data_IF_968855278880
#
_entry.id   IF_968855278880
#
_cell.length_a   1.000
_cell.length_b   1.000
_cell.length_c   1.000
_cell.angle_alpha   90.00
_cell.angle_beta   90.00
_cell.angle_gamma   90.00
#
_symmetry.space_group_name_H-M   'P 1'
#
loop_
_entity.id
_entity.type
_entity.pdbx_description
1 polymer ?
#
# COMPACT_ATOMS: atom_id res chain seq x y z
N UNK A 1 -40.82 10.39 18.22
CA UNK A 1 -40.11 9.71 16.99
C UNK A 1 -40.03 8.40 17.69
N UNK A 2 -39.70 7.85 18.54
CA UNK A 2 -38.94 6.83 18.95
C UNK A 2 -39.99 5.63 18.69
N UNK A 3 -41.03 5.33 19.11
CA UNK A 3 -42.29 4.97 18.69
C UNK A 3 -42.74 4.64 16.77
N UNK A 4 -41.93 5.34 16.39
CA UNK A 4 -42.03 5.32 14.90
C UNK A 4 -41.27 4.07 14.08
N UNK A 5 -41.46 3.20 13.14
CA UNK A 5 -40.63 2.90 12.19
C UNK A 5 -39.89 3.76 11.08
N UNK A 6 -38.86 2.99 10.70
CA UNK A 6 -37.83 3.58 9.73
C UNK A 6 -38.64 4.60 8.73
N UNK A 7 -39.17 3.69 8.22
CA UNK A 7 -39.78 4.16 7.09
C UNK A 7 -40.94 5.24 7.27
N UNK A 8 -41.47 5.33 8.38
CA UNK A 8 -42.33 6.42 9.17
C UNK A 8 -41.50 7.55 9.24
N UNK A 9 -40.37 7.67 9.80
CA UNK A 9 -39.45 8.51 10.10
C UNK A 9 -38.40 8.97 8.62
N UNK A 10 -38.49 7.95 8.06
CA UNK A 10 -37.94 8.89 6.38
C UNK A 10 -38.84 9.47 5.78
N UNK A 11 -40.45 8.89 5.85
CA UNK A 11 -41.41 9.81 5.11
C UNK A 11 -41.80 11.23 5.46
N UNK A 12 -41.15 11.65 6.64
CA UNK A 12 -41.82 12.62 7.60
C UNK A 12 -41.01 13.68 7.07
N UNK A 13 -39.27 12.94 7.58
CA UNK A 13 -38.44 13.80 6.99
C UNK A 13 -38.30 14.17 5.16
N UNK A 14 -38.77 13.33 4.36
CA UNK A 14 -38.63 14.00 2.96
C UNK A 14 -40.76 14.41 3.00
N UNK A 15 -41.18 14.58 3.40
CA UNK A 15 -42.09 15.55 3.50
C UNK A 15 -42.09 16.54 4.03
N UNK A 16 -41.01 16.67 4.88
CA UNK A 16 -40.54 18.38 5.47
C UNK A 16 -39.69 19.06 4.53
N UNK A 17 -39.26 17.83 3.94
CA UNK A 17 -37.42 19.12 3.06
C UNK A 17 -38.48 19.10 1.99
N UNK A 18 -39.72 18.74 1.33
CA UNK A 18 -40.33 18.82 0.04
C UNK A 18 -40.76 20.18 0.11
N UNK A 19 -41.28 20.41 1.63
CA UNK A 19 -41.97 21.83 1.77
C UNK A 19 -41.15 23.02 1.57
N UNK A 20 -39.67 22.71 2.47
CA UNK A 20 -38.73 23.49 2.17
C UNK A 20 -38.59 24.47 0.98
N UNK A 21 -38.18 26.13 1.00
CA UNK A 21 -37.98 26.57 0.24
C UNK A 21 -36.08 25.71 -0.11
N UNK A 22 -35.61 26.36 -1.22
CA UNK A 22 -34.37 25.78 -1.24
C UNK A 22 -33.34 26.57 -0.59
N UNK A 23 -33.55 27.65 -0.17
CA UNK A 23 -32.62 28.25 0.73
C UNK A 23 -32.38 27.56 2.14
N UNK A 24 -33.65 26.95 2.29
CA UNK A 24 -33.87 25.75 3.92
C UNK A 24 -33.24 24.56 3.96
N UNK A 25 -33.78 24.19 2.12
CA UNK A 25 -32.82 23.12 2.28
C UNK A 25 -31.10 22.52 2.02
N UNK A 26 -30.86 24.17 1.58
CA UNK A 26 -29.00 24.09 1.86
C UNK A 26 -28.82 24.52 3.06
N UNK A 27 -29.46 25.10 4.10
CA UNK A 27 -29.28 24.89 5.43
C UNK A 27 -29.42 23.81 6.24
N UNK A 28 -30.07 23.34 6.03
CA UNK A 28 -30.61 21.19 6.04
C UNK A 28 -29.34 20.81 5.68
N UNK A 29 -28.88 20.75 4.28
CA UNK A 29 -27.50 19.87 4.06
C UNK A 29 -26.56 20.69 4.97
N UNK A 30 -26.05 21.56 5.05
CA UNK A 30 -24.95 22.44 5.54
C UNK A 30 -24.83 21.55 7.60
N UNK A 31 -26.14 21.77 8.19
CA UNK A 31 -26.07 20.94 9.55
C UNK A 31 -26.17 19.73 9.36
N UNK A 32 -26.63 19.01 8.18
CA UNK A 32 -26.23 17.32 8.14
C UNK A 32 -24.92 17.17 7.75
N UNK A 33 -24.04 17.91 6.99
CA UNK A 33 -22.59 17.63 6.83
C UNK A 33 -22.14 17.91 7.93
N UNK A 34 -22.32 18.77 8.67
CA UNK A 34 -21.51 19.44 9.92
C UNK A 34 -21.80 17.99 11.11
N UNK A 35 -22.93 17.27 10.60
CA UNK A 35 -22.89 16.36 11.85
C UNK A 35 -23.20 14.82 11.50
N UNK A 36 -22.86 14.51 10.21
CA UNK A 36 -22.61 13.29 9.60
C UNK A 36 -21.26 13.62 8.59
N UNK A 37 -20.06 12.75 9.43
CA UNK A 37 -19.35 12.85 9.24
C UNK A 37 -19.09 12.28 7.76
N UNK A 38 -18.56 13.38 6.66
CA UNK A 38 -18.54 12.78 5.20
C UNK A 38 -16.79 12.16 5.14
N UNK A 39 -16.97 11.36 5.92
CA UNK A 39 -15.18 11.14 6.16
C UNK A 39 -14.72 9.78 5.50
N UNK A 40 -15.94 9.32 4.53
CA UNK A 40 -15.77 7.94 4.00
C UNK A 40 -15.85 8.35 2.38
N UNK A 41 -15.91 9.14 1.81
CA UNK A 41 -16.00 9.29 0.44
C UNK A 41 -14.83 8.82 -0.52
N UNK A 42 -15.82 7.51 -1.08
CA UNK A 42 -14.91 7.04 -2.56
C UNK A 42 -14.20 7.96 -3.09
N UNK A 43 -12.67 8.76 -3.18
CA UNK A 43 -12.11 10.15 -3.87
C UNK A 43 -12.68 9.39 -5.32
N UNK A 44 -12.42 8.16 -5.77
CA UNK A 44 -12.49 7.89 -7.05
C UNK A 44 -13.81 8.31 -7.94
N UNK A 45 -14.82 8.23 -7.13
CA UNK A 45 -16.11 8.70 -8.09
C UNK A 45 -16.65 10.39 -7.52
N UNK A 46 -15.39 11.33 -6.91
CA UNK A 46 -15.13 12.15 -6.73
C UNK A 46 -14.06 13.38 -8.00
N UNK A 47 -13.18 12.38 -8.26
CA UNK A 47 -11.67 13.20 -8.91
C UNK A 47 -12.08 12.70 -10.01
N UNK A 48 -11.74 13.24 -11.16
CA UNK A 48 -11.61 12.85 -12.85
C UNK A 48 -10.26 11.77 -13.04
N UNK A 49 -10.60 10.65 -13.52
CA UNK A 49 -9.92 9.12 -13.78
C UNK A 49 -8.51 9.27 -13.98
N UNK A 50 -8.13 10.40 -14.26
CA UNK A 50 -6.63 10.70 -14.44
C UNK A 50 -6.32 11.04 -12.64
N UNK A 51 -6.53 11.58 -11.82
CA UNK A 51 -6.28 12.00 -10.72
C UNK A 51 -6.04 10.90 -9.44
N UNK A 52 -7.30 9.84 -9.69
CA UNK A 52 -8.01 8.37 -9.59
C UNK A 52 -6.27 7.31 -9.55
N UNK A 53 -6.40 7.20 -10.80
CA UNK A 53 -4.86 6.83 -11.43
C UNK A 53 -3.68 7.01 -11.24
N UNK A 54 -3.38 8.48 -10.52
CA UNK A 54 -2.21 8.81 -9.91
C UNK A 54 -1.64 8.63 -8.56
N UNK A 55 -3.13 8.86 -8.05
CA UNK A 55 -2.68 8.35 -6.35
C UNK A 55 -2.63 6.90 -6.62
N UNK A 56 -3.38 6.36 -7.05
CA UNK A 56 -3.58 4.59 -7.16
C UNK A 56 -1.67 4.65 -7.51
N UNK A 57 -0.64 4.68 -8.10
CA UNK A 57 0.32 4.85 -8.72
C UNK A 57 1.21 5.09 -8.09
N UNK A 58 1.39 5.81 -7.20
CA UNK A 58 1.47 5.69 -5.94
C UNK A 58 1.91 4.21 -4.92
N UNK A 59 0.94 3.40 -5.15
CA UNK A 59 0.38 2.48 -3.78
C UNK A 59 1.05 1.17 -4.74
N UNK A 60 2.02 0.52 -3.36
CA UNK A 60 2.83 -0.71 -4.00
C UNK A 60 1.66 -2.01 -4.54
N UNK A 61 1.99 -2.81 -5.24
CA UNK A 61 1.64 -4.19 -5.24
C UNK A 61 0.33 -4.60 -4.46
N UNK A 62 1.39 -4.83 -3.82
CA UNK A 62 0.22 -5.89 -2.69
C UNK A 62 -1.30 -4.19 -2.03
N UNK A 63 -0.46 -3.16 -1.54
CA UNK A 63 -1.83 -2.44 -1.64
C UNK A 63 -3.00 -2.06 -2.39
N UNK A 64 -1.99 -2.29 -4.17
CA UNK A 64 -3.25 -2.42 -4.78
C UNK A 64 -4.07 -3.39 -4.62
N UNK A 65 -3.82 -5.15 -4.80
CA UNK A 65 -4.62 -6.10 -4.68
C UNK A 65 -5.58 -5.64 -3.53
N UNK A 66 -5.10 -4.93 -2.85
CA UNK A 66 -6.35 -4.87 -1.45
C UNK A 66 -7.50 -3.72 -1.98
N UNK A 67 -6.81 -3.07 -3.02
CA UNK A 67 -7.96 -1.79 -3.51
C UNK A 67 -8.99 -2.51 -4.23
N UNK A 68 -8.36 -3.59 -4.87
CA UNK A 68 -9.10 -3.91 -5.82
C UNK A 68 -10.10 -5.33 -5.60
N UNK A 69 -10.20 -4.81 -3.86
CA UNK A 69 -10.99 -6.07 -2.64
C UNK A 69 -12.71 -4.79 -2.17
N UNK A 70 -12.31 -3.49 -2.68
CA UNK A 70 -13.27 -2.62 -2.14
C UNK A 70 -14.21 -2.62 -2.68
N UNK A 71 -14.00 -2.65 -4.44
CA UNK A 71 -15.03 -2.38 -4.95
C UNK A 71 -15.04 -2.79 -6.44
N UNK A 72 -16.05 -3.20 -7.23
CA UNK A 72 -15.75 -3.50 -8.94
C UNK A 72 -15.14 -2.42 -9.38
N UNK A 73 -15.44 -1.18 -9.02
CA UNK A 73 -15.08 0.31 -9.57
C UNK A 73 -13.24 0.29 -9.19
N UNK A 74 -12.98 -0.28 -7.95
CA UNK A 74 -11.57 -0.48 -7.54
C UNK A 74 -10.27 -0.98 -8.16
N UNK A 75 -11.66 -2.28 -8.24
CA UNK A 75 -10.85 -3.47 -8.96
C UNK A 75 -10.63 -3.05 -10.25
N UNK A 76 -11.29 -2.65 -10.74
CA UNK A 76 -11.15 -2.15 -12.50
C UNK A 76 -10.15 -0.84 -12.57
N UNK A 77 -9.85 -0.10 -11.34
CA UNK A 77 -8.67 0.61 -11.79
C UNK A 77 -7.36 0.81 -11.22
N UNK A 78 -7.64 -0.20 -9.72
CA UNK A 78 -6.28 -1.04 -9.45
C UNK A 78 -5.76 -1.87 -10.61
N UNK A 79 -6.50 -2.72 -11.32
CA UNK A 79 -6.19 -3.56 -12.40
C UNK A 79 -5.25 -3.00 -13.63
N UNK A 80 -5.68 -1.99 -13.76
CA UNK A 80 -5.10 -1.37 -15.49
C UNK A 80 -3.75 -1.32 -15.43
N UNK A 81 -3.38 -1.50 -17.18
CA UNK A 81 -2.04 -1.49 -17.29
C UNK A 81 -1.03 -0.53 -17.23
N UNK A 82 -1.95 0.27 -17.17
CA UNK A 82 -1.20 2.01 -16.67
C UNK A 82 -0.80 2.18 -15.16
N UNK A 83 -0.84 1.29 -14.58
CA UNK A 83 -0.74 1.42 -12.96
C UNK A 83 1.25 -0.14 -13.36
N UNK A 84 0.24 -1.05 -13.64
CA UNK A 84 1.30 -2.51 -13.54
C UNK A 84 2.39 -1.84 -14.63
N UNK A 85 2.39 -1.50 -15.48
CA UNK A 85 3.26 -0.70 -16.51
C UNK A 85 4.47 -0.84 -16.25
N UNK A 86 4.52 0.58 -15.38
CA UNK A 86 5.40 1.49 -14.71
C UNK A 86 6.20 0.50 -13.42
N UNK A 87 5.25 -0.31 -12.79
CA UNK A 87 6.04 -1.56 -11.68
C UNK A 87 6.74 -2.31 -12.28
N UNK A 88 6.28 -2.78 -13.30
CA UNK A 88 7.25 -3.93 -14.68
C UNK A 88 8.39 -3.03 -14.83
N UNK A 89 8.23 -1.85 -15.06
CA UNK A 89 9.57 -1.36 -15.90
C UNK A 89 10.41 -1.06 -15.02
N UNK A 90 9.90 -0.20 -13.84
CA UNK A 90 11.14 -0.13 -12.89
C UNK A 90 12.11 -1.49 -12.49
N UNK A 91 12.09 -2.61 -12.44
CA UNK A 91 12.63 -4.09 -12.63
C UNK A 91 13.28 -4.09 -14.11
N UNK A 92 13.02 -3.33 -15.18
CA UNK A 92 13.52 -3.26 -16.39
C UNK A 92 12.41 -4.96 -16.83
N UNK A 93 11.73 -5.08 -16.37
CA UNK A 93 10.18 -6.30 -17.14
C UNK A 93 9.96 -5.53 -17.89
N UNK A 94 10.60 -6.06 -19.56
CA UNK A 94 9.22 -5.64 -20.79
C UNK A 94 8.60 -7.19 -20.86
N UNK A 95 7.79 -6.49 -22.01
CA UNK A 95 7.02 -7.47 -22.49
C UNK A 95 7.58 -7.95 -23.75
N UNK A 96 7.41 -9.53 -24.33
CA UNK A 96 8.00 -9.90 -25.61
C UNK A 96 6.95 -9.35 -26.83
N UNK A 97 5.84 -8.79 -26.45
CA UNK A 97 4.99 -8.34 -27.55
C UNK A 97 4.12 -6.99 -27.18
N UNK A 98 3.77 -6.14 -28.25
CA UNK A 98 2.96 -5.37 -27.94
C UNK A 98 1.54 -5.32 -27.53
N UNK A 99 1.22 -5.49 -26.23
CA UNK A 99 -0.25 -5.87 -26.04
C UNK A 99 -1.20 -4.90 -27.27
N UNK A 100 -2.36 -5.37 -27.33
CA UNK A 100 -3.08 -4.48 -27.69
C UNK A 100 -4.23 -3.34 -27.27
N UNK A 101 -4.69 -2.32 -27.73
CA UNK A 101 -5.80 -1.56 -27.16
C UNK A 101 -6.84 -2.45 -26.31
N UNK A 102 -7.30 -3.18 -26.43
CA UNK A 102 -8.48 -3.83 -26.10
C UNK A 102 -8.27 -5.35 -25.07
N UNK A 103 -6.73 -5.46 -24.75
CA UNK A 103 -6.73 -6.61 -23.82
C UNK A 103 -6.66 -5.92 -22.77
N UNK A 104 -6.56 -6.56 -21.68
CA UNK A 104 -6.53 -5.53 -19.80
C UNK A 104 -5.86 -6.58 -18.92
N UNK A 105 -5.10 -5.86 -18.13
CA UNK A 105 -4.45 -6.50 -17.46
C UNK A 105 -3.53 -7.57 -17.74
N UNK A 106 -2.64 -7.09 -19.02
CA UNK A 106 -1.21 -7.87 -19.39
C UNK A 106 -0.28 -7.60 -18.28
N UNK A 107 0.10 -6.52 -18.17
CA UNK A 107 1.15 -5.85 -17.25
C UNK A 107 1.07 -6.53 -16.27
N UNK A 108 0.07 -6.79 -15.33
CA UNK A 108 -0.58 -7.20 -13.82
C UNK A 108 -0.07 -8.73 -14.12
N UNK A 109 -0.97 -9.66 -15.28
CA UNK A 109 -0.52 -10.93 -15.22
C UNK A 109 0.99 -11.08 -15.36
N UNK A 110 1.78 -10.03 -16.05
CA UNK A 110 3.23 -10.46 -16.58
C UNK A 110 4.01 -10.15 -15.22
N UNK A 111 3.88 -9.44 -14.23
CA UNK A 111 4.08 -9.19 -12.64
C UNK A 111 3.99 -10.04 -12.04
N UNK A 112 2.96 -10.66 -12.38
CA UNK A 112 2.47 -11.61 -11.24
C UNK A 112 3.88 -13.10 -11.22
N UNK A 113 3.91 -13.68 -12.78
CA UNK A 113 4.72 -14.08 -13.65
C UNK A 113 6.12 -13.95 -13.32
N UNK A 114 6.58 -12.86 -13.16
CA UNK A 114 8.02 -12.26 -12.85
C UNK A 114 8.40 -12.30 -11.63
N UNK A 115 7.23 -12.32 -10.86
CA UNK A 115 7.38 -12.68 -8.92
C UNK A 115 7.65 -14.38 -8.93
N UNK A 116 7.08 -14.95 -9.81
CA UNK A 116 6.80 -15.97 -9.23
C UNK A 116 8.29 -16.97 -9.54
N UNK A 117 8.52 -16.20 -11.02
CA UNK A 117 9.93 -16.87 -11.62
C UNK A 117 11.13 -16.44 -10.08
N UNK A 118 11.11 -15.08 -9.77
CA UNK A 118 12.68 -14.63 -8.75
C UNK A 118 11.77 -15.73 -7.56
N UNK A 119 10.80 -16.13 -7.37
CA UNK A 119 10.47 -16.53 -5.83
C UNK A 119 11.22 -18.19 -6.10
N UNK A 120 11.11 -18.71 -7.16
CA UNK A 120 11.25 -19.83 -7.82
C UNK A 120 12.97 -20.22 -7.73
N UNK A 121 13.53 -19.30 -8.49
CA UNK A 121 15.55 -18.98 -8.27
C UNK A 121 15.67 -18.58 -7.19
N UNK A 122 15.09 -18.46 -6.01
CA UNK A 122 15.57 -18.66 -4.57
C UNK A 122 17.03 -18.83 -4.57
N UNK A 123 18.04 -17.76 -4.24
CA UNK A 123 19.65 -18.12 -4.05
C UNK A 123 19.76 -19.55 -3.94
N UNK A 124 20.13 -20.33 -4.01
CA UNK A 124 21.09 -21.78 -3.61
C UNK A 124 21.76 -21.03 -2.13
N UNK A 125 21.16 -21.10 -1.21
CA UNK A 125 22.27 -20.90 0.39
C UNK A 125 23.76 -22.19 -0.31
N UNK A 126 25.15 -21.72 -0.82
CA UNK A 126 25.86 -22.51 -0.87
C UNK A 126 25.85 -23.31 0.22
N UNK A 127 26.03 -24.64 0.35
CA UNK A 127 25.94 -25.55 1.49
C UNK A 127 27.39 -25.14 2.42
N UNK A 128 27.27 -25.31 3.50
CA UNK A 128 28.46 -25.08 4.84
C UNK A 128 30.00 -25.64 3.96
N UNK A 129 30.10 -26.68 2.98
CA UNK A 129 31.05 -27.11 2.41
C UNK A 129 31.39 -26.08 1.36
N UNK A 130 31.43 -25.38 1.26
CA UNK A 130 31.43 -24.06 -0.23
C UNK A 130 31.69 -23.16 0.36
N UNK A 131 32.16 -22.35 1.45
CA UNK A 131 32.78 -21.62 2.11
C UNK A 131 33.95 -22.00 2.60
N UNK A 132 34.38 -21.83 1.67
CA UNK A 132 36.56 -21.68 2.08
C UNK A 132 36.92 -20.41 2.38
N UNK A 133 36.39 -20.09 3.64
CA UNK A 133 37.19 -18.35 4.00
C UNK A 133 38.49 -18.91 3.69
N UNK A 134 39.35 -18.31 2.97
CA UNK A 134 41.02 -17.78 2.91
C UNK A 134 41.27 -17.59 3.90
N UNK A 135 42.06 -17.94 4.82
CA UNK A 135 42.68 -17.49 5.93
C UNK A 135 43.47 -16.23 5.53
N UNK A 136 43.26 -14.73 5.61
CA UNK A 136 44.48 -14.14 5.68
C UNK A 136 45.13 -14.04 7.15
N UNK A 137 46.50 -14.30 6.82
CA UNK A 137 47.48 -14.76 7.49
C UNK A 137 47.75 -12.97 8.24
N UNK A 138 47.73 -12.45 9.25
CA UNK A 138 47.60 -11.44 9.59
C UNK A 138 49.46 -11.09 9.72
N UNK A 139 49.89 -9.98 8.90
CA UNK A 139 51.53 -9.69 9.23
C UNK A 139 51.67 -9.08 11.00
N UNK A 140 52.46 -9.52 11.25
CA UNK A 140 52.82 -8.68 12.37
C UNK A 140 53.03 -7.52 12.41
N UNK A 141 52.78 -6.82 12.97
CA UNK A 141 53.48 -5.25 13.15
C UNK A 141 53.82 -5.45 14.48
N UNK A 142 54.94 -5.46 15.38
CA UNK A 142 55.10 -5.08 16.41
C UNK A 142 55.37 -3.37 16.96
N UNK A 143 54.12 -3.27 17.67
CA UNK A 143 54.17 -2.22 18.71
C UNK A 143 53.68 -2.31 19.65
N UNK A 144 54.59 -1.98 21.08
CA UNK A 144 54.12 -2.57 22.39
C UNK A 144 53.11 -1.49 23.43
N UNK A 145 52.20 -2.57 24.27
CA UNK A 145 51.39 -2.07 24.77
C UNK A 145 51.29 -0.95 25.70
N UNK A 146 50.25 -0.18 26.06
CA UNK A 146 49.89 0.29 27.02
C UNK A 146 48.56 0.24 27.70
N UNK A 147 48.62 -0.51 28.50
CA UNK A 147 47.38 -0.69 29.44
C UNK A 147 46.49 0.80 30.13
N UNK A 148 45.32 0.61 29.70
CA UNK A 148 44.12 1.68 30.55
C UNK A 148 43.10 0.53 30.81
N UNK A 149 42.57 0.52 31.85
CA UNK A 149 41.39 -0.15 32.79
C UNK A 149 40.00 0.61 32.04
N UNK A 150 38.52 0.04 32.42
CA UNK A 150 37.54 0.69 31.95
C UNK A 150 37.16 1.79 32.32
N UNK A 151 36.44 2.99 32.01
CA UNK A 151 36.12 4.24 32.71
C UNK A 151 34.81 4.32 31.23
N UNK A 152 33.53 3.69 32.04
CA UNK A 152 32.35 4.49 31.88
C UNK A 152 31.60 5.73 30.87
N UNK A 153 30.46 5.29 30.63
CA UNK A 153 29.24 5.80 30.19
C UNK A 153 29.24 6.57 28.44
N UNK A 154 28.31 6.41 27.72
CA UNK A 154 27.53 7.32 26.59
C UNK A 154 27.18 6.38 25.25
N UNK A 155 26.00 6.15 24.95
CA UNK A 155 24.64 7.00 25.41
C UNK A 155 23.26 6.18 24.65
N UNK A 156 22.33 6.09 24.83
CA UNK A 156 21.54 5.83 23.87
C UNK A 156 21.22 6.53 22.74
N UNK A 157 21.37 6.15 21.40
CA UNK A 157 21.12 7.14 20.46
C UNK A 157 19.45 6.30 20.12
N UNK A 158 18.89 7.06 20.26
CA UNK A 158 17.25 7.20 20.22
C UNK A 158 16.86 7.27 18.61
N UNK A 159 16.72 6.25 17.39
CA UNK A 159 16.24 5.72 16.41
C UNK A 159 15.11 6.69 15.56
N UNK A 160 15.85 6.94 14.74
CA UNK A 160 14.22 7.98 14.24
C UNK A 160 13.03 7.04 14.08
N UNK A 161 12.11 7.91 13.90
CA UNK A 161 10.41 7.41 14.33
C UNK A 161 10.11 6.28 12.95
N UNK A 162 10.93 6.02 11.66
CA UNK A 162 10.56 5.44 10.79
C UNK A 162 11.38 4.41 10.98
N UNK A 163 10.87 3.21 11.77
CA UNK A 163 11.70 1.74 11.70
C UNK A 163 12.05 1.33 10.51
N UNK A 164 12.92 0.38 10.54
CA UNK A 164 12.87 -0.31 9.22
C UNK A 164 12.00 -1.38 9.27
N UNK A 165 12.04 -1.54 7.86
CA UNK A 165 11.04 -2.54 7.09
C UNK A 165 11.37 -3.58 8.00
N UNK A 166 9.77 -4.07 8.36
CA UNK A 166 10.33 -5.54 9.24
C UNK A 166 10.78 -6.64 8.57
N UNK A 167 11.68 -7.29 9.16
CA UNK A 167 12.20 -8.22 8.24
C UNK A 167 11.37 -9.67 8.00
N UNK A 168 10.52 -9.95 8.85
CA UNK A 168 9.81 -10.74 9.33
C UNK A 168 8.06 -10.51 9.52
N UNK A 169 6.93 -10.27 8.40
CA UNK A 169 5.83 -10.17 9.27
C UNK A 169 5.40 -11.29 9.23
N UNK A 170 4.54 -11.35 11.01
CA UNK A 170 4.27 -12.84 11.54
C UNK A 170 2.08 -12.66 11.20
N UNK A 171 1.69 -11.93 10.66
CA UNK A 171 0.63 -11.83 10.44
C UNK A 171 -0.01 -13.19 9.75
N UNK A 172 0.41 -14.05 9.36
CA UNK A 172 -0.11 -15.30 8.68
C UNK A 172 -0.50 -16.43 9.55
N UNK A 173 -0.76 -16.49 11.07
CA UNK A 173 -1.46 -17.05 11.79
C UNK A 173 -2.72 -16.67 11.81
N UNK A 174 -4.25 -17.26 10.87
CA UNK A 174 -5.44 -17.19 10.66
C UNK A 174 -5.75 -17.14 11.85
N UNK A 175 -7.26 -16.88 12.23
CA UNK A 175 -8.23 -17.83 12.21
C UNK A 175 -9.38 -18.17 11.48
#
# INVERSE_FOLDING_TARGET
FDKWTDGQRRRILLDLLERCSLSQQKFCAKQLQARVPTEAVDFTTRLPRVLSLYIFSFLDPRSLCRCAQVSWHWKQLSELDQLWMLKCLRFGWLLNFCPTPFEQGVWKKHYLEMVRELRLTRPKSPSKDEFVVIDVKQVESNIPERKLSPGTVRGRKELPPWGASDRSPTDTVGF
#
